data_IF_739431457927
#
_entry.id   IF_739431457927
#
_cell.length_a   1.000
_cell.length_b   1.000
_cell.length_c   1.000
_cell.angle_alpha   90.00
_cell.angle_beta   90.00
_cell.angle_gamma   90.00
#
_symmetry.space_group_name_H-M   'P 1'
#
loop_
_entity.id
_entity.type
_entity.pdbx_description
1 polymer ?
2 non-polymer ?
3 water ?
#
# COMPACT_ATOMS: atom_id res chain seq x y z
N UNK A 11 -0.01 23.44 9.46
CA UNK A 11 0.18 22.12 10.03
C UNK A 11 0.34 22.23 11.55
N UNK A 12 -0.32 21.35 12.30
CA UNK A 12 -0.27 21.44 13.75
C UNK A 12 1.17 21.29 14.24
N UNK A 13 1.65 22.30 14.96
CA UNK A 13 3.00 22.31 15.48
C UNK A 13 2.99 21.76 16.90
N UNK A 14 3.82 20.75 17.16
CA UNK A 14 3.89 20.06 18.43
C UNK A 14 5.15 20.49 19.15
N UNK A 15 5.01 20.76 20.45
CA UNK A 15 6.19 21.16 21.22
C UNK A 15 7.04 19.92 21.53
N UNK A 16 8.37 20.05 21.48
CA UNK A 16 9.22 18.87 21.72
C UNK A 16 8.99 18.20 23.08
N UNK A 17 8.57 18.94 24.09
CA UNK A 17 8.37 18.37 25.42
C UNK A 17 7.23 17.37 25.45
N UNK A 18 6.37 17.37 24.44
CA UNK A 18 5.24 16.47 24.38
C UNK A 18 5.58 15.15 23.69
N UNK A 19 6.80 15.00 23.19
CA UNK A 19 7.19 13.85 22.39
C UNK A 19 8.28 13.10 23.13
N UNK A 20 8.12 11.78 23.21
CA UNK A 20 9.12 10.88 23.78
C UNK A 20 9.42 9.82 22.73
N UNK A 21 10.63 9.84 22.19
CA UNK A 21 11.09 8.80 21.29
C UNK A 21 11.55 7.61 22.11
N UNK A 22 11.05 6.43 21.77
CA UNK A 22 11.32 5.21 22.55
C UNK A 22 12.23 4.23 21.82
N UNK A 23 11.81 3.76 20.64
CA UNK A 23 12.51 2.70 19.92
C UNK A 23 12.62 3.09 18.46
N UNK A 24 13.76 2.77 17.85
CA UNK A 24 13.92 2.97 16.42
C UNK A 24 13.17 1.87 15.68
N UNK A 25 12.42 2.24 14.64
CA UNK A 25 11.68 1.29 13.83
C UNK A 25 12.04 1.33 12.36
N UNK A 26 12.96 2.21 11.95
CA UNK A 26 13.33 2.29 10.54
C UNK A 26 14.19 3.52 10.28
N UNK A 27 14.32 3.86 9.00
CA UNK A 27 15.16 4.98 8.61
C UNK A 27 14.45 5.93 7.65
N UNK A 28 14.81 7.22 7.75
CA UNK A 28 14.33 8.24 6.86
C UNK A 28 15.41 8.77 5.92
N UNK A 29 15.04 9.82 5.18
CA UNK A 29 15.96 10.39 4.19
C UNK A 29 17.22 10.94 4.86
N UNK A 30 17.08 11.62 5.99
CA UNK A 30 18.23 12.17 6.70
C UNK A 30 17.88 12.21 8.19
N UNK A 31 17.72 11.02 8.75
CA UNK A 31 17.21 10.87 10.10
C UNK A 31 16.66 9.47 10.25
N UNK A 32 16.19 9.18 11.46
CA UNK A 32 15.65 7.87 11.78
C UNK A 32 14.15 7.95 12.04
N UNK A 33 13.50 6.79 12.03
CA UNK A 33 12.08 6.67 12.34
C UNK A 33 11.92 5.90 13.64
N UNK A 34 11.04 6.40 14.51
CA UNK A 34 10.90 5.88 15.85
C UNK A 34 9.44 5.59 16.19
N UNK A 35 9.23 4.65 17.12
CA UNK A 35 7.99 4.61 17.87
C UNK A 35 8.15 5.42 19.14
N UNK A 36 7.09 6.09 19.55
CA UNK A 36 7.12 6.88 20.76
C UNK A 36 5.75 7.19 21.29
N UNK A 37 5.69 8.18 22.18
CA UNK A 37 4.46 8.60 22.80
C UNK A 37 4.29 10.11 22.65
N UNK A 38 3.06 10.54 22.42
CA UNK A 38 2.73 11.96 22.30
C UNK A 38 1.72 12.34 23.37
N UNK A 39 1.99 13.43 24.08
CA UNK A 39 1.09 13.93 25.10
C UNK A 39 0.20 15.04 24.52
N UNK A 40 -1.10 14.92 24.76
CA UNK A 40 -2.05 16.01 24.49
C UNK A 40 -3.45 15.66 24.99
N UNK A 46 -1.21 9.68 27.08
CA UNK A 46 -0.27 9.63 25.97
C UNK A 46 -0.78 8.68 24.88
N UNK A 47 -0.69 9.12 23.63
CA UNK A 47 -1.03 8.25 22.50
C UNK A 47 0.27 7.75 21.87
N UNK A 48 0.34 6.49 21.45
CA UNK A 48 1.50 6.05 20.69
C UNK A 48 1.56 6.73 19.33
N UNK A 49 2.79 6.98 18.87
CA UNK A 49 3.00 7.65 17.59
C UNK A 49 4.24 7.08 16.91
N UNK A 50 4.32 7.32 15.59
CA UNK A 50 5.53 7.09 14.82
C UNK A 50 6.15 8.45 14.49
N UNK A 51 7.48 8.51 14.44
CA UNK A 51 8.22 9.77 14.44
C UNK A 51 9.38 9.67 13.46
N UNK A 52 9.36 10.50 12.41
CA UNK A 52 10.44 10.62 11.45
C UNK A 52 11.18 11.92 11.71
N UNK A 53 12.50 11.84 11.88
CA UNK A 53 13.30 13.00 12.24
C UNK A 53 14.16 13.46 11.08
N UNK A 54 14.53 14.74 11.10
CA UNK A 54 15.47 15.33 10.15
C UNK A 54 16.63 15.90 10.97
N UNK A 55 17.79 15.26 10.86
CA UNK A 55 18.89 15.48 11.79
C UNK A 55 19.87 16.53 11.27
N UNK A 56 20.68 17.03 12.21
CA UNK A 56 21.58 18.14 11.92
C UNK A 56 22.45 17.82 10.72
N UNK A 57 22.60 18.79 9.83
CA UNK A 57 23.36 18.65 8.62
C UNK A 57 22.53 18.42 7.38
N UNK A 58 21.21 18.23 7.53
CA UNK A 58 20.34 18.09 6.38
C UNK A 58 20.54 19.25 5.42
N UNK A 59 20.37 18.97 4.13
CA UNK A 59 20.51 19.96 3.08
C UNK A 59 19.23 20.78 2.92
N UNK A 60 19.34 21.86 2.14
CA UNK A 60 18.16 22.65 1.80
C UNK A 60 17.10 21.79 1.12
N UNK A 61 17.51 20.97 0.16
CA UNK A 61 16.54 20.15 -0.57
C UNK A 61 15.87 19.15 0.37
N UNK A 62 16.65 18.56 1.29
CA UNK A 62 16.06 17.65 2.27
C UNK A 62 15.05 18.37 3.15
N UNK A 63 15.35 19.61 3.54
CA UNK A 63 14.39 20.37 4.35
C UNK A 63 13.13 20.68 3.56
N UNK A 64 13.27 21.09 2.31
CA UNK A 64 12.10 21.38 1.48
C UNK A 64 11.25 20.12 1.32
N UNK A 65 11.90 18.98 1.06
CA UNK A 65 11.14 17.74 0.86
C UNK A 65 10.49 17.27 2.16
N UNK A 66 11.19 17.46 3.29
CA UNK A 66 10.68 17.02 4.58
C UNK A 66 9.47 17.85 5.00
N UNK A 67 9.61 19.19 5.01
CA UNK A 67 8.48 20.03 5.35
C UNK A 67 7.38 19.94 4.30
N UNK A 68 7.75 19.75 3.03
CA UNK A 68 6.74 19.57 2.00
C UNK A 68 5.92 18.32 2.22
N UNK A 69 6.58 17.24 2.63
CA UNK A 69 5.86 16.01 2.96
C UNK A 69 4.89 16.26 4.11
N UNK A 70 5.36 16.93 5.17
CA UNK A 70 4.46 17.23 6.28
C UNK A 70 3.25 18.02 5.81
N UNK A 71 3.48 19.02 4.96
CA UNK A 71 2.38 19.86 4.50
C UNK A 71 1.36 19.10 3.68
N UNK A 72 1.82 18.18 2.83
CA UNK A 72 0.88 17.37 2.05
C UNK A 72 0.12 16.43 2.98
N UNK A 73 0.83 15.75 3.88
CA UNK A 73 0.16 14.83 4.79
C UNK A 73 -0.87 15.55 5.63
N UNK A 74 -0.59 16.80 6.01
CA UNK A 74 -1.55 17.55 6.81
C UNK A 74 -2.84 17.86 6.08
N UNK A 75 -2.79 17.90 4.76
CA UNK A 75 -4.01 18.15 3.99
C UNK A 75 -4.88 16.91 3.82
N UNK A 76 -4.37 15.72 4.16
CA UNK A 76 -5.13 14.49 3.95
C UNK A 76 -5.99 14.20 5.20
N UNK A 77 -7.27 13.92 4.97
CA UNK A 77 -8.20 13.54 6.05
C UNK A 77 -9.08 12.42 5.49
N UNK A 78 -8.65 11.18 5.68
CA UNK A 78 -9.37 10.04 5.14
C UNK A 78 -9.10 8.82 5.98
N UNK A 79 -10.14 7.99 6.14
CA UNK A 79 -10.09 6.80 6.97
C UNK A 79 -9.00 5.84 6.54
N UNK A 80 -8.62 5.84 5.26
CA UNK A 80 -7.68 4.86 4.74
C UNK A 80 -6.36 5.50 4.34
N UNK A 81 -6.03 6.66 4.91
CA UNK A 81 -4.76 7.33 4.72
C UNK A 81 -4.17 7.59 6.10
N UNK A 82 -2.87 7.32 6.25
CA UNK A 82 -2.22 7.54 7.53
C UNK A 82 -2.42 8.99 7.98
N UNK A 83 -2.71 9.17 9.27
CA UNK A 83 -3.07 10.48 9.80
C UNK A 83 -1.85 11.15 10.44
N UNK A 84 -1.63 12.41 10.06
CA UNK A 84 -0.57 13.22 10.65
C UNK A 84 -1.05 13.80 11.97
N UNK A 85 -0.32 13.52 13.05
CA UNK A 85 -0.61 14.18 14.32
C UNK A 85 -0.04 15.59 14.33
N UNK A 86 1.17 15.78 13.83
CA UNK A 86 1.75 17.11 13.79
C UNK A 86 3.19 17.07 13.34
N UNK A 87 3.82 18.23 13.48
CA UNK A 87 5.17 18.45 12.99
C UNK A 87 5.91 19.23 14.06
N UNK A 88 7.21 18.99 14.16
CA UNK A 88 8.12 19.86 14.88
C UNK A 88 9.00 20.51 13.83
N UNK A 89 8.77 21.80 13.59
CA UNK A 89 9.58 22.59 12.68
C UNK A 89 10.35 23.71 13.36
N UNK A 90 9.92 24.17 14.54
CA UNK A 90 10.53 25.31 15.20
C UNK A 90 11.73 24.92 16.06
N UNK A 91 11.98 23.62 16.27
CA UNK A 91 13.11 23.15 17.05
C UNK A 91 13.80 22.03 16.28
N UNK A 92 15.04 21.78 16.63
CA UNK A 92 15.82 20.75 15.97
C UNK A 92 16.12 19.61 16.93
N UNK A 93 16.04 18.34 16.49
CA UNK A 93 15.69 17.90 15.14
C UNK A 93 14.22 18.11 14.79
N UNK A 94 13.96 18.38 13.53
CA UNK A 94 12.60 18.47 13.04
C UNK A 94 11.99 17.07 12.99
N UNK A 95 10.66 17.01 13.10
CA UNK A 95 9.98 15.73 13.21
C UNK A 95 8.65 15.75 12.48
N UNK A 96 8.32 14.62 11.86
CA UNK A 96 6.98 14.33 11.35
C UNK A 96 6.39 13.24 12.25
N UNK A 97 5.21 13.48 12.78
CA UNK A 97 4.63 12.61 13.81
C UNK A 97 3.27 12.12 13.32
N UNK A 98 3.12 10.80 13.23
CA UNK A 98 1.87 10.21 12.78
C UNK A 98 1.28 9.31 13.86
N UNK A 99 0.00 8.96 13.68
CA UNK A 99 -0.59 7.87 14.44
C UNK A 99 0.28 6.62 14.29
N UNK A 100 0.19 5.74 15.28
CA UNK A 100 0.94 4.49 15.28
C UNK A 100 -0.02 3.35 14.98
N UNK A 101 0.40 2.43 14.12
CA UNK A 101 -0.46 1.35 13.64
C UNK A 101 0.08 0.05 14.21
N UNK A 102 -0.68 -0.52 15.15
CA UNK A 102 -0.19 -1.57 16.03
C UNK A 102 0.25 -2.81 15.27
N UNK A 103 -0.42 -3.13 14.17
CA UNK A 103 -0.14 -4.37 13.44
C UNK A 103 0.88 -4.19 12.33
N UNK A 104 1.44 -2.99 12.17
CA UNK A 104 2.54 -2.79 11.25
C UNK A 104 2.15 -2.87 9.78
N UNK A 105 3.16 -3.17 8.97
CA UNK A 105 3.01 -3.18 7.52
C UNK A 105 2.26 -4.43 7.06
N UNK A 106 1.45 -4.25 6.01
CA UNK A 106 0.50 -5.27 5.61
C UNK A 106 1.19 -6.52 5.04
N UNK A 107 2.30 -6.34 4.33
CA UNK A 107 2.94 -7.51 3.73
C UNK A 107 3.45 -8.47 4.81
N UNK A 108 4.16 -7.94 5.80
CA UNK A 108 4.63 -8.75 6.91
C UNK A 108 3.48 -9.31 7.73
N UNK A 109 2.45 -8.47 7.96
CA UNK A 109 1.27 -8.90 8.71
C UNK A 109 0.64 -10.14 8.09
N UNK A 110 0.40 -10.12 6.77
CA UNK A 110 -0.25 -11.27 6.16
C UNK A 110 0.68 -12.48 6.15
N UNK A 111 1.98 -12.28 5.93
CA UNK A 111 2.90 -13.41 5.92
C UNK A 111 2.96 -14.11 7.28
N UNK A 112 2.73 -13.37 8.36
CA UNK A 112 2.77 -13.89 9.72
C UNK A 112 1.42 -14.42 10.19
N UNK A 113 0.38 -14.27 9.37
CA UNK A 113 -0.97 -14.68 9.71
C UNK A 113 -1.57 -15.48 8.55
N UNK A 114 -0.76 -16.33 7.93
CA UNK A 114 -1.15 -17.05 6.73
C UNK A 114 -2.41 -17.86 6.96
N UNK A 115 -3.44 -17.61 6.14
CA UNK A 115 -4.67 -18.38 6.21
C UNK A 115 -5.62 -18.02 7.33
N UNK A 116 -5.37 -16.95 8.08
CA UNK A 116 -6.13 -16.70 9.30
C UNK A 116 -7.39 -15.86 9.09
N UNK A 117 -7.61 -15.33 7.91
CA UNK A 117 -8.73 -14.43 7.67
C UNK A 117 -9.70 -15.02 6.66
N UNK A 118 -10.91 -14.50 6.71
CA UNK A 118 -11.92 -14.91 5.74
C UNK A 118 -11.72 -14.14 4.45
N UNK A 119 -12.24 -14.72 3.36
CA UNK A 119 -12.24 -14.03 2.09
C UNK A 119 -12.86 -12.64 2.23
N UNK A 120 -13.96 -12.54 2.98
CA UNK A 120 -14.64 -11.25 3.13
C UNK A 120 -13.74 -10.25 3.84
N UNK A 121 -12.98 -10.69 4.86
CA UNK A 121 -12.02 -9.81 5.51
C UNK A 121 -10.94 -9.34 4.53
N UNK A 122 -10.38 -10.26 3.75
CA UNK A 122 -9.35 -9.87 2.79
C UNK A 122 -9.89 -8.86 1.77
N UNK A 123 -11.10 -9.10 1.24
CA UNK A 123 -11.66 -8.16 0.27
C UNK A 123 -11.97 -6.83 0.94
N UNK A 124 -12.38 -6.86 2.21
CA UNK A 124 -12.56 -5.63 2.95
C UNK A 124 -11.30 -4.79 3.03
N UNK A 125 -10.15 -5.43 3.23
CA UNK A 125 -8.90 -4.68 3.26
C UNK A 125 -8.61 -4.05 1.90
N UNK A 126 -8.94 -4.75 0.81
CA UNK A 126 -8.73 -4.17 -0.51
C UNK A 126 -9.67 -2.99 -0.76
N UNK A 127 -10.93 -3.09 -0.31
CA UNK A 127 -11.83 -1.96 -0.44
C UNK A 127 -11.28 -0.73 0.27
N UNK A 128 -10.75 -0.91 1.47
CA UNK A 128 -10.19 0.23 2.20
C UNK A 128 -8.99 0.85 1.49
N UNK A 129 -8.07 0.00 1.01
CA UNK A 129 -6.93 0.51 0.26
C UNK A 129 -7.40 1.27 -0.97
N UNK A 130 -8.40 0.73 -1.67
CA UNK A 130 -8.90 1.36 -2.88
C UNK A 130 -9.56 2.71 -2.57
N UNK A 131 -10.27 2.80 -1.44
CA UNK A 131 -10.88 4.07 -1.07
C UNK A 131 -9.80 5.12 -0.76
N UNK A 132 -8.75 4.72 -0.04
CA UNK A 132 -7.65 5.64 0.18
C UNK A 132 -7.02 6.10 -1.11
N UNK A 133 -6.80 5.17 -2.05
CA UNK A 133 -6.19 5.52 -3.32
C UNK A 133 -7.12 6.39 -4.17
N UNK A 134 -8.42 6.13 -4.14
CA UNK A 134 -9.36 7.01 -4.85
C UNK A 134 -9.23 8.44 -4.32
N UNK A 135 -9.14 8.59 -3.01
CA UNK A 135 -8.94 9.89 -2.39
C UNK A 135 -7.63 10.54 -2.84
N UNK A 136 -6.52 9.80 -2.77
CA UNK A 136 -5.24 10.38 -3.20
C UNK A 136 -5.31 10.82 -4.66
N UNK A 137 -5.82 9.95 -5.53
CA UNK A 137 -5.90 10.28 -6.96
C UNK A 137 -6.77 11.50 -7.19
N UNK A 138 -7.90 11.59 -6.50
CA UNK A 138 -8.77 12.75 -6.62
C UNK A 138 -8.08 14.02 -6.14
N UNK A 139 -7.25 13.91 -5.11
CA UNK A 139 -6.47 15.02 -4.59
C UNK A 139 -5.26 15.34 -5.46
N UNK A 140 -5.10 14.64 -6.59
CA UNK A 140 -3.99 14.83 -7.51
C UNK A 140 -2.65 14.44 -6.90
N UNK A 141 -2.66 13.41 -6.05
CA UNK A 141 -1.44 12.84 -5.49
C UNK A 141 -1.21 11.49 -6.15
N UNK A 142 -0.12 11.37 -6.89
CA UNK A 142 0.31 10.12 -7.50
C UNK A 142 1.29 9.47 -6.54
N UNK A 143 1.00 8.23 -6.16
CA UNK A 143 1.76 7.60 -5.09
C UNK A 143 3.12 7.13 -5.56
N UNK A 144 3.14 6.35 -6.65
CA UNK A 144 4.34 5.85 -7.31
C UNK A 144 4.98 4.61 -6.66
N UNK A 145 4.65 4.31 -5.40
CA UNK A 145 5.27 3.21 -4.69
C UNK A 145 4.23 2.40 -3.92
N UNK A 146 3.06 2.23 -4.50
CA UNK A 146 2.00 1.47 -3.86
C UNK A 146 2.34 -0.02 -3.88
N UNK A 147 2.34 -0.63 -2.70
CA UNK A 147 2.72 -2.01 -2.45
C UNK A 147 2.29 -2.31 -1.03
N UNK A 148 2.10 -3.59 -0.71
CA UNK A 148 1.64 -3.94 0.62
C UNK A 148 2.60 -3.45 1.70
N UNK A 149 3.90 -3.36 1.39
CA UNK A 149 4.87 -2.89 2.36
C UNK A 149 4.63 -1.43 2.76
N UNK A 150 3.84 -0.69 1.99
CA UNK A 150 3.54 0.72 2.28
C UNK A 150 2.12 0.91 2.79
N UNK A 151 1.47 -0.15 3.25
CA UNK A 151 0.13 -0.10 3.83
C UNK A 151 0.26 -0.54 5.27
N UNK A 152 -0.30 0.26 6.19
CA UNK A 152 -0.28 -0.06 7.61
C UNK A 152 -1.66 -0.56 8.04
N UNK A 153 -1.67 -1.40 9.07
CA UNK A 153 -2.88 -2.07 9.53
C UNK A 153 -3.09 -1.74 11.01
N UNK A 154 -4.31 -1.33 11.37
CA UNK A 154 -4.61 -1.04 12.77
C UNK A 154 -5.34 -2.21 13.42
N UNK A 155 -5.74 -2.00 14.67
CA UNK A 155 -6.36 -3.05 15.48
C UNK A 155 -7.79 -3.35 15.06
N UNK A 156 -8.36 -2.58 14.14
CA UNK A 156 -9.66 -2.87 13.56
C UNK A 156 -9.53 -3.49 12.18
N UNK A 157 -8.32 -3.89 11.79
CA UNK A 157 -8.01 -4.42 10.46
C UNK A 157 -8.14 -3.37 9.36
N UNK A 158 -8.18 -2.10 9.74
CA UNK A 158 -8.26 -1.02 8.75
C UNK A 158 -6.89 -0.78 8.15
N UNK A 159 -6.83 -0.74 6.83
CA UNK A 159 -5.60 -0.52 6.07
C UNK A 159 -5.47 0.96 5.74
N UNK A 160 -4.32 1.53 6.03
CA UNK A 160 -4.04 2.94 5.81
C UNK A 160 -2.89 3.05 4.82
N UNK A 161 -3.13 3.67 3.67
CA UNK A 161 -2.08 3.92 2.71
C UNK A 161 -1.05 4.87 3.31
N UNK A 162 0.23 4.55 3.14
CA UNK A 162 1.34 5.28 3.68
C UNK A 162 2.42 5.33 2.60
N UNK A 163 3.54 5.98 2.91
CA UNK A 163 4.70 5.89 2.03
C UNK A 163 5.95 6.08 2.88
N UNK A 164 6.73 5.01 3.01
CA UNK A 164 7.93 5.05 3.82
C UNK A 164 9.17 5.34 3.01
N UNK A 165 9.02 5.68 1.75
CA UNK A 165 10.14 5.81 0.85
C UNK A 165 10.61 4.46 0.35
N UNK A 166 11.52 4.50 -0.62
CA UNK A 166 12.01 3.28 -1.26
C UNK A 166 12.89 2.48 -0.29
N UNK A 186 10.68 -0.18 -7.75
CA UNK A 186 9.86 -1.36 -7.45
C UNK A 186 9.30 -1.99 -8.73
N UNK A 187 10.20 -2.61 -9.52
CA UNK A 187 9.84 -3.05 -10.87
C UNK A 187 8.57 -3.89 -10.83
N UNK A 188 8.49 -4.86 -9.91
CA UNK A 188 7.40 -5.82 -9.94
C UNK A 188 6.05 -5.20 -9.62
N UNK A 189 6.03 -3.99 -9.05
CA UNK A 189 4.79 -3.30 -8.71
C UNK A 189 4.44 -2.20 -9.70
N UNK A 190 5.31 -1.92 -10.67
CA UNK A 190 5.22 -0.71 -11.47
C UNK A 190 4.71 -0.97 -12.88
N UNK A 191 3.82 -0.08 -13.33
CA UNK A 191 3.21 -0.22 -14.63
C UNK A 191 4.26 -0.07 -15.74
N UNK A 192 4.04 -0.69 -16.90
CA UNK A 192 5.05 -0.63 -17.97
C UNK A 192 5.44 0.79 -18.39
N UNK A 193 4.47 1.70 -18.53
CA UNK A 193 4.79 3.04 -18.99
C UNK A 193 5.63 3.80 -17.96
N UNK A 194 5.45 3.49 -16.68
CA UNK A 194 6.24 4.14 -15.63
C UNK A 194 7.68 3.62 -15.66
N UNK A 195 7.86 2.32 -15.89
CA UNK A 195 9.20 1.78 -16.04
C UNK A 195 9.86 2.31 -17.31
N UNK A 196 9.12 2.26 -18.43
CA UNK A 196 9.74 2.51 -19.74
C UNK A 196 10.13 3.96 -19.90
N UNK A 197 9.20 4.88 -19.59
CA UNK A 197 9.43 6.30 -19.90
C UNK A 197 9.06 7.22 -18.74
N UNK A 198 8.91 6.68 -17.54
CA UNK A 198 8.76 7.46 -16.30
C UNK A 198 7.42 8.17 -16.22
N UNK A 199 6.39 7.63 -16.89
CA UNK A 199 5.05 8.20 -16.84
C UNK A 199 4.32 7.64 -15.64
N UNK A 200 4.39 8.35 -14.52
CA UNK A 200 3.71 7.97 -13.28
C UNK A 200 2.42 8.76 -13.17
N UNK A 201 1.29 8.06 -13.07
CA UNK A 201 -0.02 8.69 -12.94
C UNK A 201 -0.90 7.83 -12.04
N UNK A 202 -2.12 8.30 -11.74
CA UNK A 202 -3.02 7.45 -10.98
C UNK A 202 -3.32 6.14 -11.72
N UNK A 203 -3.14 6.09 -13.04
CA UNK A 203 -3.36 4.85 -13.76
C UNK A 203 -2.22 3.86 -13.59
N UNK A 204 -0.97 4.34 -13.46
CA UNK A 204 0.09 3.43 -13.05
C UNK A 204 -0.10 2.99 -11.60
N UNK A 205 -0.64 3.87 -10.75
CA UNK A 205 -1.01 3.45 -9.40
C UNK A 205 -2.06 2.34 -9.43
N UNK A 206 -2.97 2.36 -10.42
CA UNK A 206 -3.97 1.29 -10.54
C UNK A 206 -3.29 -0.04 -10.83
N UNK A 207 -2.30 -0.05 -11.72
CA UNK A 207 -1.53 -1.27 -11.95
C UNK A 207 -0.96 -1.78 -10.63
N UNK A 208 -0.32 -0.90 -9.86
CA UNK A 208 0.25 -1.29 -8.58
C UNK A 208 -0.83 -1.84 -7.66
N UNK A 209 -2.02 -1.23 -7.67
CA UNK A 209 -3.11 -1.71 -6.84
C UNK A 209 -3.48 -3.14 -7.21
N UNK A 210 -3.49 -3.44 -8.51
CA UNK A 210 -3.70 -4.82 -8.93
C UNK A 210 -2.70 -5.77 -8.30
N UNK A 211 -1.43 -5.39 -8.29
CA UNK A 211 -0.41 -6.21 -7.63
C UNK A 211 -0.70 -6.33 -6.14
N UNK A 212 -1.13 -5.23 -5.50
CA UNK A 212 -1.49 -5.29 -4.09
C UNK A 212 -2.66 -6.25 -3.85
N UNK A 213 -3.62 -6.27 -4.78
CA UNK A 213 -4.72 -7.24 -4.65
C UNK A 213 -4.17 -8.66 -4.60
N UNK A 214 -3.21 -8.96 -5.48
CA UNK A 214 -2.59 -10.28 -5.53
C UNK A 214 -1.80 -10.56 -4.25
N UNK A 215 -1.09 -9.56 -3.73
CA UNK A 215 -0.39 -9.74 -2.46
C UNK A 215 -1.36 -10.10 -1.35
N UNK A 216 -2.49 -9.39 -1.27
CA UNK A 216 -3.44 -9.64 -0.19
C UNK A 216 -4.02 -11.04 -0.30
N UNK A 217 -4.49 -11.42 -1.50
CA UNK A 217 -5.18 -12.69 -1.64
C UNK A 217 -4.23 -13.88 -1.51
N UNK A 218 -2.91 -13.67 -1.64
CA UNK A 218 -1.93 -14.74 -1.44
C UNK A 218 -1.30 -14.72 -0.05
N UNK A 219 -1.73 -13.81 0.83
CA UNK A 219 -1.10 -13.64 2.14
C UNK A 219 0.37 -13.26 2.02
N UNK A 220 0.66 -12.33 1.12
CA UNK A 220 1.99 -11.74 1.07
C UNK A 220 3.00 -12.51 0.26
N UNK A 221 2.57 -13.27 -0.74
CA UNK A 221 3.54 -13.89 -1.61
C UNK A 221 4.29 -12.84 -2.43
N UNK A 222 5.49 -13.21 -2.86
CA UNK A 222 6.31 -12.30 -3.64
C UNK A 222 5.82 -12.31 -5.09
N UNK A 223 5.40 -11.17 -5.64
CA UNK A 223 4.94 -11.16 -7.03
C UNK A 223 5.99 -11.71 -7.97
N UNK A 224 5.56 -12.63 -8.84
CA UNK A 224 6.39 -13.28 -9.86
C UNK A 224 7.45 -14.20 -9.27
N UNK A 225 7.37 -14.49 -7.96
CA UNK A 225 8.27 -15.43 -7.26
C UNK A 225 9.72 -15.10 -7.62
N UNK A 226 10.50 -16.05 -8.12
CA UNK A 226 11.94 -15.86 -8.26
C UNK A 226 12.35 -15.23 -9.58
N UNK A 227 11.39 -14.86 -10.43
CA UNK A 227 11.76 -14.21 -11.68
C UNK A 227 12.58 -12.97 -11.37
N UNK A 228 13.57 -12.71 -12.22
CA UNK A 228 14.38 -11.51 -12.10
C UNK A 228 13.59 -10.30 -12.60
N UNK A 229 14.08 -9.10 -12.28
CA UNK A 229 13.42 -7.89 -12.77
C UNK A 229 13.29 -7.90 -14.29
N UNK A 230 14.37 -8.27 -15.00
CA UNK A 230 14.30 -8.30 -16.45
C UNK A 230 13.31 -9.37 -16.92
N UNK A 231 13.28 -10.53 -16.26
CA UNK A 231 12.35 -11.58 -16.64
C UNK A 231 10.91 -11.16 -16.40
N UNK A 232 10.64 -10.38 -15.35
CA UNK A 232 9.30 -9.87 -15.11
C UNK A 232 8.86 -8.96 -16.25
N UNK A 233 9.71 -8.01 -16.62
CA UNK A 233 9.35 -7.08 -17.68
C UNK A 233 9.15 -7.80 -19.01
N UNK A 234 10.02 -8.77 -19.31
CA UNK A 234 9.85 -9.54 -20.54
C UNK A 234 8.54 -10.31 -20.53
N UNK A 235 8.20 -10.94 -19.41
CA UNK A 235 6.95 -11.67 -19.31
C UNK A 235 5.76 -10.73 -19.52
N UNK A 236 5.78 -9.57 -18.88
CA UNK A 236 4.68 -8.62 -19.02
C UNK A 236 4.55 -8.17 -20.47
N UNK A 237 5.67 -7.83 -21.10
CA UNK A 237 5.63 -7.33 -22.48
C UNK A 237 5.13 -8.40 -23.43
N UNK A 238 5.37 -9.67 -23.13
CA UNK A 238 4.93 -10.77 -23.98
C UNK A 238 3.51 -11.23 -23.64
N UNK A 239 2.85 -10.58 -22.68
CA UNK A 239 1.44 -10.81 -22.43
C UNK A 239 1.13 -11.68 -21.22
N UNK A 240 2.14 -12.23 -20.56
CA UNK A 240 1.88 -13.05 -19.39
C UNK A 240 1.46 -12.17 -18.22
N UNK A 241 0.65 -12.75 -17.34
CA UNK A 241 0.23 -12.07 -16.12
C UNK A 241 0.23 -13.06 -14.97
N UNK A 242 0.29 -12.51 -13.76
CA UNK A 242 0.27 -13.36 -12.57
C UNK A 242 -0.96 -14.27 -12.58
N UNK A 243 -0.81 -15.53 -12.20
CA UNK A 243 -1.94 -16.45 -12.18
C UNK A 243 -2.82 -16.20 -10.95
N UNK A 244 -3.99 -16.82 -10.95
CA UNK A 244 -4.89 -16.56 -9.84
C UNK A 244 -4.30 -17.11 -8.55
N UNK A 245 -4.48 -16.41 -7.43
CA UNK A 245 -4.19 -16.99 -6.12
C UNK A 245 -5.10 -18.17 -5.85
N UNK A 246 -4.69 -18.99 -4.88
CA UNK A 246 -5.57 -20.05 -4.39
C UNK A 246 -6.77 -19.43 -3.69
N UNK A 247 -7.93 -20.08 -3.84
CA UNK A 247 -9.14 -19.68 -3.12
C UNK A 247 -9.53 -18.24 -3.39
N UNK A 248 -9.36 -17.81 -4.62
CA UNK A 248 -9.60 -16.42 -4.95
C UNK A 248 -10.93 -16.26 -5.64
N UNK A 249 -11.81 -15.37 -5.17
CA UNK A 249 -13.06 -15.13 -5.89
C UNK A 249 -12.81 -14.77 -7.35
N UNK A 250 -13.63 -15.33 -8.23
CA UNK A 250 -13.51 -15.02 -9.65
C UNK A 250 -13.57 -13.52 -9.91
N UNK A 251 -14.49 -12.81 -9.25
CA UNK A 251 -14.64 -11.38 -9.49
C UNK A 251 -13.37 -10.63 -9.12
N UNK A 252 -12.70 -11.06 -8.05
CA UNK A 252 -11.48 -10.40 -7.59
C UNK A 252 -10.33 -10.64 -8.57
N UNK A 253 -10.19 -11.86 -9.08
CA UNK A 253 -9.14 -12.07 -10.07
C UNK A 253 -9.42 -11.29 -11.34
N UNK A 254 -10.67 -11.28 -11.80
CA UNK A 254 -11.03 -10.50 -12.98
C UNK A 254 -10.65 -9.04 -12.80
N UNK A 255 -10.92 -8.48 -11.61
CA UNK A 255 -10.61 -7.08 -11.36
C UNK A 255 -9.10 -6.82 -11.38
N UNK A 256 -8.32 -7.66 -10.70
CA UNK A 256 -6.88 -7.44 -10.72
C UNK A 256 -6.33 -7.57 -12.15
N UNK A 257 -6.88 -8.50 -12.94
CA UNK A 257 -6.44 -8.63 -14.33
C UNK A 257 -6.69 -7.36 -15.13
N UNK A 258 -7.82 -6.67 -14.88
CA UNK A 258 -8.12 -5.45 -15.62
C UNK A 258 -7.23 -4.29 -15.16
N UNK A 259 -6.69 -4.36 -13.94
CA UNK A 259 -5.71 -3.38 -13.52
C UNK A 259 -4.39 -3.50 -14.28
N UNK A 260 -4.13 -4.66 -14.89
CA UNK A 260 -2.87 -4.92 -15.57
C UNK A 260 -3.01 -4.86 -17.09
N UNK A 261 -3.93 -4.07 -17.60
CA UNK A 261 -3.97 -3.86 -19.04
C UNK A 261 -2.78 -3.03 -19.50
N UNK A 262 -2.15 -3.47 -20.58
CA UNK A 262 -1.02 -2.73 -21.11
C UNK A 262 -1.40 -1.30 -21.43
N UNK A 263 -2.57 -1.10 -22.04
CA UNK A 263 -3.03 0.23 -22.43
C UNK A 263 -3.58 0.93 -21.19
N UNK A 264 -2.87 1.97 -20.76
CA UNK A 264 -3.22 2.70 -19.55
C UNK A 264 -4.67 3.17 -19.55
N UNK A 265 -5.15 3.67 -20.69
CA UNK A 265 -6.49 4.22 -20.75
C UNK A 265 -7.56 3.16 -20.54
N UNK A 266 -7.24 1.88 -20.68
CA UNK A 266 -8.23 0.82 -20.53
C UNK A 266 -8.36 0.31 -19.10
N UNK A 267 -7.46 0.69 -18.21
CA UNK A 267 -7.55 0.26 -16.83
C UNK A 267 -8.72 0.95 -16.14
N UNK A 268 -9.34 0.28 -15.15
CA UNK A 268 -10.36 0.98 -14.36
C UNK A 268 -9.75 2.17 -13.63
N UNK A 269 -10.58 3.17 -13.37
CA UNK A 269 -10.19 4.22 -12.43
C UNK A 269 -10.43 3.73 -11.00
N UNK A 270 -9.84 4.41 -10.03
CA UNK A 270 -10.05 4.00 -8.64
C UNK A 270 -11.52 4.07 -8.26
N UNK A 271 -12.28 5.03 -8.83
CA UNK A 271 -13.72 5.07 -8.55
C UNK A 271 -14.38 3.76 -8.98
N UNK A 272 -13.98 3.21 -10.13
CA UNK A 272 -14.55 1.95 -10.59
C UNK A 272 -14.19 0.82 -9.62
N UNK A 273 -12.95 0.80 -9.16
CA UNK A 273 -12.48 -0.25 -8.26
C UNK A 273 -13.25 -0.22 -6.95
N UNK A 274 -13.39 0.97 -6.35
CA UNK A 274 -14.11 1.09 -5.09
C UNK A 274 -15.55 0.64 -5.26
N UNK A 275 -16.20 1.07 -6.35
CA UNK A 275 -17.59 0.73 -6.56
C UNK A 275 -17.78 -0.78 -6.66
N UNK A 276 -16.93 -1.44 -7.46
CA UNK A 276 -17.03 -2.90 -7.61
C UNK A 276 -16.81 -3.60 -6.28
N UNK A 277 -15.76 -3.22 -5.56
CA UNK A 277 -15.47 -3.89 -4.29
C UNK A 277 -16.58 -3.66 -3.29
N UNK A 278 -17.11 -2.42 -3.24
CA UNK A 278 -18.28 -2.12 -2.44
C UNK A 278 -19.41 -3.11 -2.71
N UNK A 279 -19.77 -3.26 -3.99
CA UNK A 279 -20.92 -4.07 -4.36
C UNK A 279 -20.68 -5.56 -4.07
N UNK A 280 -19.45 -6.03 -4.25
CA UNK A 280 -19.15 -7.42 -3.95
C UNK A 280 -19.29 -7.69 -2.46
N UNK A 281 -18.83 -6.76 -1.62
CA UNK A 281 -18.91 -6.94 -0.17
C UNK A 281 -20.37 -6.93 0.28
N UNK A 282 -21.18 -6.03 -0.29
CA UNK A 282 -22.56 -5.88 0.16
C UNK A 282 -23.46 -7.01 -0.32
N UNK A 283 -23.02 -7.77 -1.34
CA UNK A 283 -23.70 -8.96 -1.82
C UNK A 283 -22.67 -10.09 -1.72
N UNK A 284 -22.35 -10.52 -0.49
CA UNK A 284 -21.15 -11.36 -0.28
C UNK A 284 -21.22 -12.73 -0.94
N UNK A 285 -22.41 -13.24 -1.25
CA UNK A 285 -22.45 -14.49 -2.02
C UNK A 285 -21.70 -14.34 -3.34
N UNK A 286 -21.53 -13.11 -3.84
CA UNK A 286 -20.83 -12.88 -5.09
C UNK A 286 -19.39 -13.37 -5.00
N UNK A 287 -18.83 -13.42 -3.81
CA UNK A 287 -17.45 -13.83 -3.62
C UNK A 287 -17.28 -15.34 -3.51
N UNK A 288 -18.37 -16.11 -3.49
CA UNK A 288 -18.26 -17.55 -3.32
C UNK A 288 -17.83 -18.27 -4.59
N UNK A 289 -18.05 -17.67 -5.75
CA UNK A 289 -17.59 -18.24 -7.02
C UNK A 289 -16.09 -17.99 -7.15
N UNK A 290 -15.30 -19.06 -7.23
CA UNK A 290 -13.86 -18.95 -7.22
C UNK A 290 -13.27 -19.18 -8.60
N UNK A 291 -12.22 -18.43 -8.92
CA UNK A 291 -11.44 -18.69 -10.13
C UNK A 291 -10.69 -20.01 -9.98
N UNK A 292 -10.61 -20.75 -11.08
CA UNK A 292 -9.83 -21.99 -11.11
C UNK A 292 -8.38 -21.70 -10.76
N UNK A 293 -7.83 -22.49 -9.83
CA UNK A 293 -6.41 -22.41 -9.50
C UNK A 293 -5.65 -23.41 -10.36
N UNK A 294 -4.62 -22.93 -11.06
CA UNK A 294 -3.81 -23.77 -11.93
C UNK A 294 -2.79 -24.51 -11.10
N UNK A 295 -2.93 -25.84 -10.96
CA UNK A 295 -2.03 -26.57 -10.06
C UNK A 295 -0.62 -26.58 -10.66
N UNK A 296 0.35 -26.18 -9.84
CA UNK A 296 1.75 -26.33 -10.22
C UNK A 296 2.24 -27.74 -9.94
N UNK A 297 1.55 -28.48 -9.08
CA UNK A 297 1.96 -29.82 -8.67
C UNK A 297 0.75 -30.73 -8.70
N UNK A 298 0.96 -31.97 -9.14
CA UNK A 298 -0.08 -32.97 -9.25
C UNK A 298 0.25 -34.11 -8.30
N UNK A 299 -0.71 -34.46 -7.46
CA UNK A 299 -0.61 -35.56 -6.52
C UNK A 299 -1.68 -36.57 -6.91
N UNK A 300 -1.26 -37.79 -7.24
CA UNK A 300 -2.16 -38.84 -7.66
C UNK A 300 -2.36 -39.82 -6.51
N UNK A 301 -3.60 -39.91 -6.01
CA UNK A 301 -3.93 -40.86 -4.96
C UNK A 301 -5.20 -41.61 -5.33
N UNK A 302 -5.36 -42.85 -4.86
CA UNK A 302 -6.57 -43.61 -5.22
C UNK A 302 -7.83 -43.12 -4.51
X LIG B 1 2.90 3.33 12.35
X LIG B 1 4.23 9.62 4.69
X LIG B 1 4.86 5.46 10.07
X LIG B 1 4.82 7.77 9.10
X LIG B 1 4.43 7.69 7.77
X LIG B 1 4.85 8.62 6.82
X LIG B 1 4.12 8.54 5.50
X LIG B 1 3.79 11.06 2.81
X LIG B 1 1.63 9.56 2.04
X LIG B 1 5.75 9.59 7.21
X LIG B 1 5.74 8.77 9.49
X LIG B 1 7.83 3.60 9.22
X LIG B 1 8.51 2.41 9.50
X LIG B 1 9.75 2.18 8.93
X LIG B 1 8.47 4.49 8.36
X LIG B 1 4.01 2.62 11.99
X LIG B 1 4.23 1.26 12.47
X LIG B 1 3.40 7.59 5.25
X LIG B 1 3.02 4.51 11.78
X LIG B 1 3.03 11.41 1.72
X LIG B 1 1.95 10.67 1.31
X LIG B 1 2.35 9.16 3.14
X LIG B 1 6.19 9.66 8.51
X LIG B 1 6.34 8.78 10.88
X LIG B 1 6.51 3.89 9.79
X LIG B 1 4.82 3.36 11.19
X LIG B 1 10.28 3.13 8.09
X LIG B 1 4.20 4.60 11.02
X LIG B 1 3.44 9.93 3.54
X LIG B 1 4.56 6.77 9.98
X LIG B 1 5.97 5.07 9.47
X LIG B 1 9.66 4.28 7.80
X LIG B 1 5.97 2.98 10.62
X LIG B 1 3.37 12.92 0.89
X LIG B 1 0.25 8.60 1.53
X LIG B 1 4.95 10.31 4.91
X LIG B 1 3.78 6.87 7.47
X LIG B 1 4.64 11.70 3.06
X LIG B 1 6.11 10.32 6.48
X LIG B 1 8.07 1.68 10.16
X LIG B 1 10.29 1.25 9.14
X LIG B 1 8.01 5.45 8.10
X LIG B 1 3.55 1.01 13.27
X LIG B 1 5.25 1.14 12.85
X LIG B 1 4.09 0.53 11.68
X LIG B 1 2.26 5.28 11.92
X LIG B 1 1.37 10.97 0.43
X LIG B 1 2.06 8.26 3.68
X LIG B 1 6.92 10.42 8.78
X LIG B 1 5.58 8.81 11.66
X LIG B 1 6.97 9.65 11.04
X LIG B 1 6.95 7.91 11.08
X LIG B 1 11.25 3.00 7.61
X LIG B 1 4.00 7.06 10.77
#
# INVERSE_FOLDING_TARGET
>A
GDPNQAVLKFTTEIHPSCVTRQKVIGAGEFGEVYKGMLKTSSGKKEVPVAIKTLKAGYTEKQRVDFLGEAGIMGQFSHHNIIRLEGVISKYKPMMIITEYMENGALDKFLREKDGEFSVLQLVGMLRGIAAGMKYLANMNYVHRDLAARNILVNSNLVCKVSDFGLSRVLEDDPEATYTTSGGKIPIRWTAPEAISYRKFTSASDVWSFGIVMWEVMTYGERPYWELSNHEVMKAINDGFRLPTPMDCPSAIYQLMMQCWQQERARRPKFADIVSILDKLIRAPDSLKTLADFDPRVSIRLPSTSG
>B hetero
1 QTX N1 N3 C4 C5 C6 C7 C8 C10 C13 C15 C17 C20 C21 C22 C24 N C O C1 C11 C12 C14 C16 C18 C19 C2 C23 C3 C9 N2 N4 N5 N6 CL CL1 H6 H5 H7 H10 H15 H16 H18 H2 H H1 H3 H8 H9 H11 H14 H12 H13 H17 H4
#
